data_IF_074485553703
#
_entry.id   IF_074485553703
#
_cell.length_a   1.000
_cell.length_b   1.000
_cell.length_c   1.000
_cell.angle_alpha   90.00
_cell.angle_beta   90.00
_cell.angle_gamma   90.00
#
_symmetry.space_group_name_H-M   'P 1'
#
loop_
_entity.id
_entity.type
_entity.pdbx_description
1 polymer ?
#
# COMPACT_ATOMS: atom_id res chain seq x y z
N UNK A 1 -3.16 -8.30 53.08
CA UNK A 1 -2.36 -8.39 51.97
C UNK A 1 -2.89 -8.14 51.09
N UNK A 2 -2.89 -6.53 50.15
CA UNK A 2 -1.21 -6.17 50.00
C UNK A 2 -0.68 -6.99 48.57
N UNK A 3 -0.20 -6.23 47.41
CA UNK A 3 0.41 -5.18 47.33
C UNK A 3 -0.21 -3.77 45.92
N UNK A 4 -0.43 -3.23 45.61
CA UNK A 4 -0.26 -1.92 44.43
C UNK A 4 1.13 -1.88 44.22
N UNK A 5 1.16 -1.88 42.07
CA UNK A 5 2.15 -0.48 42.20
C UNK A 5 1.69 -0.67 40.65
N UNK A 6 1.19 0.54 39.94
CA UNK A 6 1.34 1.86 39.81
C UNK A 6 2.59 2.28 39.07
N UNK A 7 2.13 2.91 38.15
CA UNK A 7 3.31 3.62 37.00
C UNK A 7 4.07 4.76 37.35
N UNK A 8 5.47 5.02 37.10
CA UNK A 8 6.05 6.64 36.51
C UNK A 8 6.63 6.10 35.06
N UNK A 9 6.06 7.20 34.50
CA UNK A 9 7.50 8.49 33.61
C UNK A 9 7.84 9.39 34.74
N UNK A 10 9.14 9.63 34.54
CA UNK A 10 9.18 10.67 33.85
C UNK A 10 10.53 10.58 32.92
N UNK A 11 10.50 12.12 32.12
CA UNK A 11 11.83 12.55 31.23
C UNK A 11 12.26 13.81 31.65
N UNK A 12 13.78 14.32 32.13
CA UNK A 12 14.43 15.24 31.44
C UNK A 12 15.62 14.73 30.94
N UNK A 13 16.55 15.68 29.97
CA UNK A 13 16.33 16.85 29.90
C UNK A 13 17.81 17.97 30.00
N UNK A 14 18.05 18.32 28.50
CA UNK A 14 19.15 19.35 28.15
C UNK A 14 20.74 18.03 27.20
N UNK A 15 20.93 19.06 26.30
CA UNK A 15 21.77 20.41 25.89
C UNK A 15 22.53 20.48 24.97
N UNK A 16 22.07 20.85 23.76
CA UNK A 16 22.73 21.74 23.44
C UNK A 16 24.14 22.68 23.91
N UNK A 17 25.26 22.54 22.86
CA UNK A 17 25.78 23.66 22.62
C UNK A 17 26.19 23.85 21.16
N UNK A 18 26.05 24.16 19.99
CA UNK A 18 26.71 25.56 19.76
C UNK A 18 28.25 26.19 19.30
N UNK A 19 28.36 26.87 18.54
CA UNK A 19 27.60 27.49 17.38
C UNK A 19 28.54 27.87 16.53
N UNK A 20 28.07 28.42 15.04
CA UNK A 20 29.50 27.99 13.89
C UNK A 20 29.59 29.89 14.03
N UNK A 21 30.56 29.78 12.71
CA UNK A 21 30.69 31.29 12.30
C UNK A 21 31.65 31.27 10.87
N UNK A 22 30.99 31.55 9.69
CA UNK A 22 31.03 32.01 8.49
C UNK A 22 32.14 32.93 8.66
N UNK A 23 33.13 33.58 7.74
CA UNK A 23 33.82 34.63 7.21
C UNK A 23 34.35 34.84 5.92
N UNK A 24 33.93 35.31 4.93
CA UNK A 24 34.95 35.96 3.81
C UNK A 24 35.25 37.15 4.57
N UNK A 25 36.49 37.36 4.29
CA UNK A 25 36.74 39.07 3.72
C UNK A 25 38.41 39.01 2.62
N UNK A 26 37.92 39.77 2.08
CA UNK A 26 39.10 40.58 1.42
C UNK A 26 39.80 41.79 1.77
N UNK A 27 41.26 42.06 1.58
CA UNK A 27 41.61 43.24 1.37
C UNK A 27 43.42 43.02 1.42
N UNK A 28 43.95 44.46 0.07
CA UNK A 28 45.34 44.56 0.13
C UNK A 28 44.90 45.93 0.27
N UNK A 29 46.41 46.48 0.57
CA UNK A 29 47.72 46.08 0.64
C UNK A 29 48.80 47.43 1.28
N UNK A 30 50.00 47.24 0.37
CA UNK A 30 50.83 48.40 1.09
C UNK A 30 51.85 48.34 2.18
N UNK A 31 53.05 48.52 2.38
CA UNK A 31 53.94 49.02 1.57
C UNK A 31 55.32 49.23 2.37
N UNK A 32 56.39 48.71 1.81
CA UNK A 32 58.29 49.30 2.14
C UNK A 32 58.40 49.26 2.99
N UNK A 33 59.95 49.89 4.10
CA UNK A 33 61.00 50.13 3.13
C UNK A 33 62.35 49.47 3.61
N UNK A 34 63.00 48.98 2.53
CA UNK A 34 64.79 49.21 2.89
C UNK A 34 65.37 50.12 4.20
N UNK A 35 66.36 49.42 4.97
CA UNK A 35 67.61 50.11 5.71
C UNK A 35 68.33 48.95 5.30
N UNK A 36 69.75 48.87 4.91
CA UNK A 36 71.43 49.61 5.37
C UNK A 36 71.32 49.02 6.74
N UNK A 37 72.68 48.82 7.03
CA UNK A 37 73.90 48.03 6.11
C UNK A 37 74.95 47.79 7.60
N UNK A 38 75.76 47.56 7.13
CA UNK A 38 77.22 47.77 7.68
C UNK A 38 78.25 47.13 6.91
N UNK A 39 79.64 47.49 6.99
CA UNK A 39 80.68 46.96 6.36
C UNK A 39 81.85 46.70 7.30
N UNK A 40 83.21 47.03 7.13
CA UNK A 40 84.36 45.79 6.37
C UNK A 40 85.27 45.29 8.21
N UNK A 41 86.06 44.06 7.20
CA UNK A 41 87.67 44.19 7.44
C UNK A 41 88.45 43.72 5.66
N UNK A 42 88.77 44.98 5.32
CA UNK A 42 90.03 44.39 4.43
C UNK A 42 91.47 44.55 5.19
N UNK A 43 92.04 43.23 4.41
CA UNK A 43 93.50 43.98 4.08
C UNK A 43 94.22 42.96 3.46
N UNK A 44 95.27 42.31 2.27
CA UNK A 44 95.24 43.00 0.90
C UNK A 44 95.95 42.03 0.00
N UNK A 45 96.49 42.18 -1.07
CA UNK A 45 96.66 43.24 -2.11
C UNK A 45 96.75 42.12 -3.53
N UNK A 46 96.20 43.04 -4.05
CA UNK A 46 97.19 42.95 -5.84
C UNK A 46 96.51 43.55 -7.15
N UNK A 47 96.57 44.06 -7.90
CA UNK A 47 95.88 44.83 -9.21
C UNK A 47 95.47 44.34 -9.98
N UNK A 48 94.29 44.63 -10.42
CA UNK A 48 94.19 44.20 -11.89
C UNK A 48 93.05 44.87 -12.55
N UNK A 49 93.37 45.87 -13.44
CA UNK A 49 93.17 47.02 -14.40
C UNK A 49 91.57 46.48 -14.82
N UNK A 50 90.68 47.45 -14.48
CA UNK A 50 89.22 47.30 -15.13
C UNK A 50 88.11 47.74 -16.25
N UNK A 51 88.15 47.18 -17.07
CA UNK A 51 87.66 47.31 -18.41
C UNK A 51 86.44 46.27 -18.70
N UNK A 52 84.87 47.41 -19.03
CA UNK A 52 83.66 46.63 -18.87
C UNK A 52 83.25 45.37 -19.30
N UNK A 53 83.07 44.87 -18.72
CA UNK A 53 82.43 43.14 -19.40
C UNK A 53 81.02 43.23 -19.90
N UNK A 54 80.68 44.40 -20.30
CA UNK A 54 79.82 44.92 -21.09
C UNK A 54 79.62 45.38 -22.54
N UNK A 55 81.41 45.74 -22.59
CA UNK A 55 81.14 46.88 -23.55
C UNK A 55 82.45 45.36 -24.63
N UNK A 56 83.01 43.76 -23.98
CA UNK A 56 83.11 42.74 -24.43
C UNK A 56 82.38 41.97 -25.49
N UNK A 57 81.07 42.41 -24.78
CA UNK A 57 80.00 41.62 -25.85
C UNK A 57 79.43 42.68 -26.84
N UNK A 58 79.09 43.76 -26.36
CA UNK A 58 78.98 44.89 -27.82
C UNK A 58 79.66 44.92 -29.70
N UNK A 59 81.20 44.46 -28.63
CA UNK A 59 82.10 44.27 -30.06
C UNK A 59 82.14 42.44 -30.43
N UNK A 60 81.68 41.71 -30.03
CA UNK A 60 81.44 40.16 -29.71
C UNK A 60 79.89 39.87 -30.94
N UNK A 61 79.46 41.03 -31.18
CA UNK A 61 78.19 40.78 -32.03
C UNK A 61 77.93 41.35 -33.55
N UNK A 62 79.51 42.55 -33.90
CA UNK A 62 79.02 43.02 -34.60
C UNK A 62 80.31 43.60 -35.46
N UNK A 63 80.45 43.36 -36.49
CA UNK A 63 79.75 42.86 -37.77
C UNK A 63 78.76 41.62 -37.66
N UNK A 64 78.08 41.96 -38.75
CA UNK A 64 76.71 41.00 -38.94
C UNK A 64 77.95 39.86 -40.01
N UNK A 65 78.78 38.92 -39.62
CA UNK A 65 79.08 38.06 -40.09
C UNK A 65 78.32 36.54 -40.26
N UNK A 66 77.49 36.67 -41.73
CA UNK A 66 76.86 35.42 -42.05
C UNK A 66 77.27 34.22 -42.19
N UNK A 67 78.03 33.72 -41.12
CA UNK A 67 79.06 32.27 -41.52
C UNK A 67 77.47 31.59 -42.13
N UNK A 68 78.50 30.83 -42.67
CA UNK A 68 77.60 29.50 -43.53
C UNK A 68 76.32 28.55 -42.16
N UNK A 69 77.53 28.04 -41.15
CA UNK A 69 76.53 27.80 -40.25
C UNK A 69 75.54 28.00 -39.33
N UNK A 70 75.03 29.88 -39.44
CA UNK A 70 74.45 30.66 -38.74
C UNK A 70 73.30 30.48 -39.85
N UNK A 71 73.10 30.48 -41.30
CA UNK A 71 72.37 30.17 -42.34
C UNK A 71 71.98 29.04 -42.63
N UNK A 72 72.80 27.80 -41.89
CA UNK A 72 71.84 26.77 -41.74
C UNK A 72 71.38 26.40 -40.41
N UNK A 73 71.30 27.14 -39.44
CA UNK A 73 70.35 27.18 -38.53
C UNK A 73 69.48 27.76 -38.50
N UNK A 74 69.78 29.53 -38.70
CA UNK A 74 68.60 29.77 -38.87
C UNK A 74 67.26 29.17 -40.32
N UNK A 75 67.90 28.75 -41.54
CA UNK A 75 67.74 27.72 -42.01
C UNK A 75 66.47 26.11 -41.53
N UNK A 76 67.06 25.56 -40.74
CA UNK A 76 66.78 24.41 -39.64
C UNK A 76 65.72 25.61 -39.04
N UNK A 77 65.54 26.37 -38.19
CA UNK A 77 64.82 27.26 -37.25
C UNK A 77 63.61 27.21 -37.86
N UNK A 78 63.86 28.01 -39.44
CA UNK A 78 62.67 27.92 -40.52
C UNK A 78 62.17 27.05 -40.42
N UNK A 79 62.52 25.61 -41.04
CA UNK A 79 61.93 24.66 -41.09
C UNK A 79 61.58 23.57 -40.44
N UNK A 80 61.43 23.29 -38.87
CA UNK A 80 60.92 23.23 -38.19
C UNK A 80 59.46 24.22 -37.51
N UNK A 81 59.86 25.41 -37.65
CA UNK A 81 58.78 26.10 -37.60
C UNK A 81 57.78 26.47 -38.32
N UNK A 82 58.41 26.26 -39.53
CA UNK A 82 57.12 25.83 -40.82
C UNK A 82 56.68 24.64 -40.76
N UNK A 83 57.50 23.74 -40.37
CA UNK A 83 57.30 22.32 -40.10
C UNK A 83 55.81 22.20 -38.94
N UNK A 84 55.85 22.60 -37.79
CA UNK A 84 55.17 22.83 -36.91
C UNK A 84 54.18 23.79 -36.97
N UNK A 85 54.10 25.01 -37.77
CA UNK A 85 52.94 26.15 -38.54
C UNK A 85 51.78 24.61 -39.56
N UNK A 86 52.54 24.04 -40.40
CA UNK A 86 52.16 22.97 -41.05
C UNK A 86 51.24 22.10 -39.86
N UNK A 87 52.03 21.65 -39.32
CA UNK A 87 51.16 20.20 -38.11
C UNK A 87 50.36 21.00 -37.60
N UNK A 88 50.82 22.29 -37.13
CA UNK A 88 49.64 22.98 -36.06
C UNK A 88 48.30 23.28 -37.10
N UNK A 89 48.43 23.55 -38.36
CA UNK A 89 47.28 24.19 -39.31
C UNK A 89 46.57 23.35 -39.95
N UNK A 90 47.35 21.52 -40.06
CA UNK A 90 47.03 20.10 -40.15
C UNK A 90 46.04 19.92 -38.87
N UNK A 91 46.48 19.80 -37.55
CA UNK A 91 45.82 19.13 -36.78
C UNK A 91 44.78 20.46 -36.50
N UNK A 92 44.26 21.13 -36.74
CA UNK A 92 43.21 22.57 -36.80
C UNK A 92 42.72 22.02 -38.47
N UNK A 93 42.91 21.49 -39.35
CA UNK A 93 42.33 20.86 -40.09
C UNK A 93 41.23 19.94 -39.92
N UNK A 94 39.96 20.43 -39.03
CA UNK A 94 39.38 19.12 -38.40
C UNK A 94 38.51 19.22 -39.50
N UNK A 95 38.53 18.20 -40.47
CA UNK A 95 37.92 18.06 -41.31
C UNK A 95 36.51 17.08 -41.33
N UNK A 96 36.19 17.29 -39.81
CA UNK A 96 35.09 16.68 -39.15
C UNK A 96 34.12 17.55 -38.95
N UNK A 97 34.10 19.20 -38.89
CA UNK A 97 33.66 20.41 -39.01
C UNK A 97 32.66 21.17 -40.24
N UNK A 98 33.03 20.66 -41.52
CA UNK A 98 32.99 21.22 -42.85
C UNK A 98 31.42 20.96 -43.22
N UNK A 99 31.05 20.23 -42.58
CA UNK A 99 29.40 19.51 -43.23
C UNK A 99 28.37 19.45 -42.05
N UNK A 100 28.79 19.46 -40.69
CA UNK A 100 27.94 19.65 -39.18
C UNK A 100 27.29 20.31 -39.40
N UNK A 101 26.30 21.23 -40.18
CA UNK A 101 25.36 22.37 -39.62
C UNK A 101 23.89 21.65 -40.25
N UNK A 102 23.28 21.16 -40.69
CA UNK A 102 21.88 20.40 -41.01
C UNK A 102 22.06 18.85 -40.65
N UNK A 103 22.70 18.11 -40.87
CA UNK A 103 22.35 16.86 -41.41
C UNK A 103 22.38 15.91 -40.07
N UNK A 104 23.11 16.75 -39.16
CA UNK A 104 23.23 16.07 -37.61
C UNK A 104 22.64 16.76 -36.53
N UNK A 105 22.20 18.32 -37.35
CA UNK A 105 20.90 18.60 -36.73
C UNK A 105 19.47 18.09 -36.76
N UNK A 106 19.22 17.75 -37.78
CA UNK A 106 17.91 16.99 -38.42
C UNK A 106 18.52 15.07 -37.88
N UNK A 107 19.52 14.63 -37.85
CA UNK A 107 20.11 13.46 -37.06
C UNK A 107 19.46 13.06 -35.75
N UNK A 108 19.78 14.44 -34.85
CA UNK A 108 19.52 14.57 -33.88
C UNK A 108 18.45 14.58 -33.33
N UNK A 109 17.45 15.71 -34.21
CA UNK A 109 16.13 16.18 -33.84
C UNK A 109 15.44 14.13 -34.21
N UNK A 110 15.74 13.82 -35.03
CA UNK A 110 15.06 12.49 -35.92
C UNK A 110 15.02 11.41 -34.45
N UNK A 111 16.36 11.22 -33.93
CA UNK A 111 16.67 10.33 -32.86
C UNK A 111 15.58 10.98 -31.53
N UNK A 112 15.52 12.18 -31.53
CA UNK A 112 14.78 12.60 -29.84
C UNK A 112 13.25 12.44 -30.30
N UNK A 113 12.92 12.61 -31.82
CA UNK A 113 11.30 12.04 -32.21
C UNK A 113 11.16 10.58 -31.88
N UNK A 114 11.66 9.90 -32.46
CA UNK A 114 12.09 8.41 -32.27
C UNK A 114 11.92 8.07 -30.81
N UNK A 115 12.78 8.70 -30.01
CA UNK A 115 12.84 8.49 -28.62
C UNK A 115 11.47 9.18 -27.86
N UNK A 116 11.04 9.95 -28.41
CA UNK A 116 9.80 11.06 -27.54
C UNK A 116 8.22 10.06 -28.24
N UNK A 117 8.59 9.23 -29.28
CA UNK A 117 7.42 8.78 -29.84
C UNK A 117 7.31 7.46 -29.12
N UNK A 118 8.62 7.17 -29.13
CA UNK A 118 8.97 5.40 -28.06
C UNK A 118 8.14 5.78 -27.06
N UNK A 119 8.92 6.61 -25.94
CA UNK A 119 8.43 7.26 -24.46
C UNK A 119 6.54 7.25 -24.52
N UNK A 120 6.46 7.80 -25.33
CA UNK A 120 4.69 8.23 -25.58
C UNK A 120 3.59 7.19 -25.74
N UNK A 121 4.23 6.06 -26.80
CA UNK A 121 3.84 4.57 -27.02
C UNK A 121 4.00 3.95 -25.89
N UNK A 122 5.04 4.08 -24.84
CA UNK A 122 5.87 3.22 -23.64
C UNK A 122 4.84 3.46 -22.50
N UNK A 123 4.28 5.27 -22.57
CA UNK A 123 3.93 6.03 -21.50
C UNK A 123 1.76 5.27 -21.61
N UNK A 124 1.75 5.36 -22.99
CA UNK A 124 0.23 4.96 -23.49
C UNK A 124 -0.01 3.47 -22.85
N UNK A 125 0.60 2.56 -23.07
CA UNK A 125 0.97 1.15 -22.94
C UNK A 125 0.74 0.75 -21.26
N UNK A 126 1.82 1.83 -20.73
CA UNK A 126 1.56 1.71 -18.57
C UNK A 126 0.32 2.40 -18.66
N UNK A 127 -0.25 3.36 -19.20
CA UNK A 127 -1.36 4.18 -18.97
C UNK A 127 -2.75 3.08 -19.24
N UNK A 128 -2.97 2.24 -20.26
CA UNK A 128 -3.24 1.20 -20.72
C UNK A 128 -3.60 -0.07 -19.86
N UNK A 129 -2.79 -0.34 -18.80
CA UNK A 129 -2.41 -1.77 -18.42
C UNK A 129 -2.52 -0.95 -17.08
N UNK A 130 -2.42 -0.29 -16.74
CA UNK A 130 -2.62 0.83 -14.86
C UNK A 130 -4.19 0.14 -15.24
N UNK A 131 -4.82 1.05 -16.17
CA UNK A 131 -6.35 0.92 -16.13
C UNK A 131 -6.51 0.21 -16.02
N UNK A 132 -6.35 -1.14 -16.93
CA UNK A 132 -7.10 -2.99 -17.10
C UNK A 132 -6.60 -3.38 -15.42
N UNK A 133 -5.38 -2.95 -14.85
CA UNK A 133 -5.61 -3.73 -13.79
C UNK A 133 -6.18 -3.32 -12.74
N UNK A 134 -6.66 -1.48 -12.57
CA UNK A 134 -7.54 -0.81 -12.07
C UNK A 134 -9.17 -1.55 -12.02
N UNK A 135 -9.07 -1.64 -13.50
CA UNK A 135 -10.79 -2.25 -13.59
C UNK A 135 -10.98 -3.56 -13.60
N UNK A 136 -9.83 -4.79 -13.44
CA UNK A 136 -10.20 -6.10 -13.02
C UNK A 136 -9.91 -6.21 -11.08
N UNK A 137 -9.28 -5.31 -10.29
CA UNK A 137 -8.92 -5.45 -9.12
C UNK A 137 -10.50 -5.27 -8.86
N UNK A 138 -10.93 -3.90 -9.20
CA UNK A 138 -12.42 -3.58 -8.91
C UNK A 138 -13.51 -4.81 -9.01
N UNK A 139 -13.68 -5.39 -10.32
CA UNK A 139 -14.12 -6.11 -10.76
C UNK A 139 -14.07 -7.27 -9.69
N UNK A 140 -12.90 -8.19 -9.18
CA UNK A 140 -12.48 -8.85 -8.08
C UNK A 140 -13.04 -8.67 -6.93
N UNK A 141 -13.08 -6.90 -6.48
CA UNK A 141 -13.76 -6.93 -5.06
C UNK A 141 -14.98 -6.73 -5.14
N UNK A 142 -16.26 -6.07 -6.12
CA UNK A 142 -17.16 -6.16 -6.67
C UNK A 142 -17.60 -8.12 -6.23
N UNK A 143 -16.94 -9.04 -7.08
CA UNK A 143 -17.43 -10.62 -7.34
C UNK A 143 -17.26 -11.14 -5.57
N UNK A 144 -16.18 -10.71 -4.89
CA UNK A 144 -15.80 -10.81 -3.64
C UNK A 144 -17.03 -10.45 -2.83
N UNK A 145 -17.57 -9.37 -2.80
CA UNK A 145 -18.95 -8.83 -2.11
C UNK A 145 -19.72 -9.42 -1.90
N UNK A 146 -19.75 -9.61 -3.24
CA UNK A 146 -21.10 -10.57 -3.94
C UNK A 146 -20.82 -11.72 -3.83
N UNK A 147 -19.59 -12.66 -3.40
CA UNK A 147 -20.07 -14.40 -2.87
C UNK A 147 -19.99 -14.13 -1.20
N UNK A 148 -19.28 -13.12 -0.31
CA UNK A 148 -19.46 -13.21 0.76
C UNK A 148 -21.08 -13.26 1.27
N UNK A 149 -21.35 -12.08 0.45
CA UNK A 149 -23.28 -11.78 0.71
C UNK A 149 -23.90 -13.43 0.63
N UNK A 150 -23.46 -13.86 -0.67
CA UNK A 150 -24.68 -15.22 -0.94
C UNK A 150 -23.89 -16.43 0.07
N UNK A 151 -22.70 -16.25 0.50
CA UNK A 151 -22.39 -17.02 1.83
C UNK A 151 -23.39 -16.73 3.07
N UNK A 152 -23.33 -15.34 3.47
CA UNK A 152 -24.22 -14.79 4.09
C UNK A 152 -25.17 -15.51 4.75
N UNK A 153 -26.09 -15.11 3.05
CA UNK A 153 -27.32 -15.73 2.81
C UNK A 153 -28.01 -16.98 2.98
N UNK A 154 -27.07 -18.07 2.50
CA UNK A 154 -27.03 -19.56 2.63
C UNK A 154 -26.75 -19.78 3.24
N UNK A 155 -25.91 -19.15 4.10
CA UNK A 155 -25.97 -19.21 5.99
C UNK A 155 -27.14 -19.53 6.62
N UNK A 156 -27.62 -18.29 6.65
CA UNK A 156 -28.59 -18.04 7.49
C UNK A 156 -29.91 -19.56 7.00
N UNK A 157 -29.89 -19.58 5.91
CA UNK A 157 -30.72 -20.80 5.38
C UNK A 157 -30.52 -21.75 5.83
N UNK A 158 -29.29 -22.45 6.05
CA UNK A 158 -28.52 -23.36 6.65
C UNK A 158 -28.57 -23.51 8.04
N UNK A 159 -28.98 -21.98 8.79
CA UNK A 159 -29.04 -21.99 10.18
C UNK A 159 -27.81 -22.06 10.90
N UNK A 160 -26.33 -21.92 9.90
CA UNK A 160 -24.80 -21.46 10.25
C UNK A 160 -24.30 -20.40 10.92
N UNK A 161 -25.26 -19.26 10.31
CA UNK A 161 -25.25 -17.92 11.00
C UNK A 161 -26.44 -17.28 11.85
N UNK A 162 -26.41 -16.27 12.43
CA UNK A 162 -27.28 -15.77 13.27
C UNK A 162 -28.07 -14.67 12.67
N UNK A 163 -29.18 -14.63 12.61
CA UNK A 163 -30.26 -13.54 11.89
C UNK A 163 -31.12 -12.71 12.61
N UNK A 164 -31.22 -11.46 12.52
CA UNK A 164 -31.91 -10.53 12.70
C UNK A 164 -33.16 -9.91 11.74
N UNK A 165 -34.12 -9.30 12.29
CA UNK A 165 -35.19 -9.15 11.60
C UNK A 165 -36.41 -8.39 12.33
N UNK A 166 -37.65 -8.27 11.74
CA UNK A 166 -38.59 -8.28 12.26
C UNK A 166 -39.46 -9.75 12.63
N UNK A 167 -40.34 -9.74 12.96
CA UNK A 167 -41.14 -11.23 13.31
C UNK A 167 -42.06 -11.35 15.03
N UNK A 168 -41.68 -12.23 15.36
CA UNK A 168 -42.81 -12.55 16.50
C UNK A 168 -42.05 -13.69 17.15
N UNK A 169 -42.07 -13.22 18.91
CA UNK A 169 -41.52 -14.10 20.27
C UNK A 169 -42.50 -15.10 19.92
N UNK A 170 -43.39 -16.30 20.10
CA UNK A 170 -44.07 -17.68 20.77
C UNK A 170 -44.09 -18.06 21.55
N UNK A 171 -44.77 -17.91 22.64
CA UNK A 171 -44.18 -18.68 23.82
C UNK A 171 -45.11 -19.56 23.88
N UNK A 172 -45.37 -20.66 24.71
CA UNK A 172 -46.13 -22.11 25.20
C UNK A 172 -45.54 -21.95 26.32
N UNK A 173 -46.51 -22.16 27.48
CA UNK A 173 -46.66 -22.48 29.23
C UNK A 173 -47.33 -23.56 29.22
N UNK A 174 -46.89 -25.04 29.46
CA UNK A 174 -47.39 -25.82 29.90
C UNK A 174 -47.34 -26.53 30.97
N UNK A 175 -48.36 -26.08 31.86
CA UNK A 175 -48.44 -26.54 33.32
C UNK A 175 -48.87 -27.64 33.46
N UNK A 176 -49.65 -28.44 32.49
CA UNK A 176 -49.68 -29.92 32.63
C UNK A 176 -49.38 -31.11 32.21
N UNK A 177 -47.97 -30.62 30.64
CA UNK A 177 -47.42 -31.25 30.72
C UNK A 177 -48.08 -32.45 29.51
N UNK A 178 -48.85 -31.47 28.53
CA UNK A 178 -49.83 -31.91 27.34
C UNK A 178 -49.31 -31.70 26.45
N UNK A 179 -48.47 -30.97 25.91
CA UNK A 179 -48.28 -30.43 24.67
C UNK A 179 -46.74 -31.88 24.51
N UNK A 180 -47.08 -31.95 23.17
CA UNK A 180 -46.30 -33.34 22.77
C UNK A 180 -45.29 -32.43 21.27
N UNK A 181 -44.46 -33.50 21.10
CA UNK A 181 -43.82 -33.14 19.93
C UNK A 181 -44.47 -32.86 18.29
N UNK A 182 -45.25 -33.33 18.30
CA UNK A 182 -45.92 -32.87 17.11
C UNK A 182 -46.70 -31.76 17.07
N UNK A 183 -47.80 -31.45 18.37
CA UNK A 183 -47.87 -30.30 18.68
C UNK A 183 -46.93 -28.62 18.13
N UNK A 184 -45.53 -28.93 18.52
CA UNK A 184 -44.61 -28.25 18.40
C UNK A 184 -44.19 -28.27 17.07
N UNK A 185 -44.05 -29.26 16.41
CA UNK A 185 -43.87 -29.56 14.75
C UNK A 185 -45.00 -28.81 14.32
N UNK A 186 -46.24 -28.70 14.22
CA UNK A 186 -47.39 -27.98 13.66
C UNK A 186 -47.04 -26.85 13.50
N UNK A 187 -46.87 -26.40 14.88
CA UNK A 187 -46.52 -24.62 14.91
C UNK A 187 -45.01 -24.08 14.20
N UNK A 188 -44.06 -24.53 13.97
CA UNK A 188 -42.89 -24.67 12.95
C UNK A 188 -43.58 -24.85 11.55
N UNK A 189 -44.45 -25.57 11.00
CA UNK A 189 -44.82 -25.78 10.00
C UNK A 189 -45.72 -24.91 9.30
N UNK A 190 -46.83 -24.44 10.25
CA UNK A 190 -47.53 -23.21 10.24
C UNK A 190 -46.78 -21.72 10.14
N UNK A 191 -45.46 -21.57 10.94
CA UNK A 191 -44.74 -20.94 10.78
C UNK A 191 -43.89 -20.87 9.61
N UNK A 192 -43.67 -21.64 8.97
CA UNK A 192 -43.30 -22.11 7.62
C UNK A 192 -43.90 -21.53 6.22
N UNK A 193 -45.12 -22.15 6.41
CA UNK A 193 -46.36 -21.66 6.24
C UNK A 193 -46.66 -20.30 5.61
N UNK A 194 -46.66 -19.38 6.73
CA UNK A 194 -46.67 -18.18 7.06
C UNK A 194 -45.47 -17.51 6.34
N UNK A 195 -44.33 -17.69 6.00
CA UNK A 195 -43.36 -17.21 6.10
C UNK A 195 -42.31 -16.99 6.71
N UNK A 196 -41.93 -18.07 7.79
CA UNK A 196 -40.51 -17.63 8.54
C UNK A 196 -39.45 -18.06 7.97
N UNK A 197 -38.64 -16.88 7.92
CA UNK A 197 -37.72 -16.77 7.31
C UNK A 197 -36.69 -17.77 8.18
N UNK A 198 -36.30 -17.32 9.63
CA UNK A 198 -35.21 -18.20 10.57
C UNK A 198 -36.37 -18.41 11.60
N UNK A 199 -36.04 -19.73 12.23
CA UNK A 199 -36.94 -20.06 13.55
C UNK A 199 -35.84 -20.86 14.84
N UNK A 200 -36.29 -20.13 16.12
CA UNK A 200 -35.28 -20.89 17.05
C UNK A 200 -36.78 -21.45 18.22
N UNK A 201 -36.25 -22.70 18.96
CA UNK A 201 -37.06 -22.89 19.72
C UNK A 201 -35.92 -23.15 21.19
N UNK A 202 -36.27 -22.75 22.21
CA UNK A 202 -35.50 -22.81 23.42
C UNK A 202 -33.75 -22.67 22.82
N UNK A 203 -33.21 -21.83 22.19
CA UNK A 203 -32.21 -21.63 21.21
C UNK A 203 -31.19 -23.39 20.99
N UNK A 204 -32.54 -24.09 20.11
CA UNK A 204 -32.09 -24.85 19.11
C UNK A 204 -32.17 -24.41 17.73
N UNK A 205 -31.70 -24.26 16.77
CA UNK A 205 -32.40 -23.24 15.69
C UNK A 205 -32.90 -24.60 14.27
N UNK A 206 -33.94 -23.94 14.18
CA UNK A 206 -34.75 -25.15 13.31
C UNK A 206 -34.37 -24.66 11.96
N UNK A 207 -34.16 -25.83 11.24
CA UNK A 207 -33.82 -25.37 9.77
C UNK A 207 -34.49 -27.37 8.98
N UNK A 208 -34.24 -26.91 7.83
CA UNK A 208 -34.55 -28.30 7.09
C UNK A 208 -34.97 -29.60 7.71
N UNK A 209 -33.71 -29.97 8.45
CA UNK A 209 -33.52 -31.38 8.73
C UNK A 209 -34.34 -31.38 10.01
N UNK A 210 -34.51 -30.93 10.89
CA UNK A 210 -35.00 -30.50 12.53
C UNK A 210 -36.23 -31.51 12.86
N UNK A 211 -35.69 -32.85 13.56
CA UNK A 211 -36.66 -33.56 14.01
C UNK A 211 -37.14 -32.72 15.79
N UNK A 212 -38.45 -33.78 16.04
CA UNK A 212 -38.85 -33.30 17.57
C UNK A 212 -39.09 -34.90 17.74
N UNK A 213 -38.67 -35.12 19.10
CA UNK A 213 -38.95 -35.94 19.44
C UNK A 213 -40.24 -36.08 21.08
N UNK A 214 -40.73 -36.60 21.65
CA UNK A 214 -40.93 -36.94 23.18
C UNK A 214 -40.08 -37.37 24.06
N UNK A 215 -39.70 -37.01 25.10
CA UNK A 215 -38.51 -37.50 25.75
C UNK A 215 -38.64 -37.26 27.26
N UNK A 216 -39.66 -38.45 27.58
CA UNK A 216 -40.62 -38.34 29.07
C UNK A 216 -41.03 -37.11 29.14
N UNK A 217 -40.68 -36.87 30.44
CA UNK A 217 -41.33 -34.87 31.05
C UNK A 217 -41.16 -33.71 30.21
N UNK A 218 -40.68 -33.93 28.72
CA UNK A 218 -40.20 -33.09 28.39
C UNK A 218 -40.33 -33.27 26.89
N UNK A 219 -39.94 -32.83 25.68
CA UNK A 219 -39.33 -32.85 24.50
C UNK A 219 -38.16 -32.70 23.94
N UNK A 220 -37.69 -33.43 23.19
CA UNK A 220 -36.35 -33.32 22.10
C UNK A 220 -36.48 -32.21 20.79
N UNK A 221 -35.60 -31.15 20.41
CA UNK A 221 -35.20 -31.20 19.35
C UNK A 221 -34.17 -31.03 18.65
N UNK A 222 -33.92 -31.87 18.08
CA UNK A 222 -32.46 -32.56 17.07
C UNK A 222 -31.90 -32.95 18.20
N UNK A 223 -32.16 -34.18 19.16
CA UNK A 223 -31.88 -34.38 20.61
C UNK A 223 -31.29 -33.81 21.22
N UNK A 224 -31.79 -32.30 21.41
CA UNK A 224 -31.84 -31.59 22.43
C UNK A 224 -33.19 -31.66 23.30
N UNK A 225 -32.96 -32.01 24.85
CA UNK A 225 -33.95 -31.93 25.64
C UNK A 225 -34.46 -30.37 25.48
N UNK A 226 -35.68 -29.98 25.46
CA UNK A 226 -35.48 -28.55 25.99
C UNK A 226 -37.01 -28.44 26.97
N UNK A 227 -37.24 -27.87 28.02
CA UNK A 227 -38.37 -27.97 28.68
C UNK A 227 -38.90 -26.92 28.74
N UNK A 228 -40.38 -26.43 29.22
CA UNK A 228 -41.38 -25.49 29.06
C UNK A 228 -40.57 -24.72 30.03
N UNK A 229 -41.35 -22.64 30.01
CA UNK A 229 -42.05 -22.70 28.56
C UNK A 229 -41.14 -22.54 27.31
N UNK A 230 -41.73 -23.36 26.19
CA UNK A 230 -41.52 -23.56 24.90
C UNK A 230 -41.52 -21.86 24.32
N UNK A 231 -40.57 -21.25 24.24
CA UNK A 231 -40.03 -19.98 23.31
C UNK A 231 -39.30 -19.81 22.02
N UNK A 232 -40.26 -19.76 21.08
CA UNK A 232 -40.10 -19.70 19.85
C UNK A 232 -39.67 -18.12 19.46
N UNK A 233 -37.96 -17.92 19.20
CA UNK A 233 -37.87 -16.57 18.43
C UNK A 233 -37.83 -17.00 16.48
N UNK A 234 -38.94 -16.36 16.04
CA UNK A 234 -39.24 -16.44 15.02
C UNK A 234 -38.63 -14.72 13.83
N UNK A 235 -38.22 -15.18 12.98
CA UNK A 235 -37.92 -14.20 11.58
C UNK A 235 -38.78 -14.10 10.52
N UNK A 236 -39.45 -13.12 10.23
CA UNK A 236 -40.26 -12.83 9.17
C UNK A 236 -41.86 -11.68 9.03
N UNK A 237 -42.68 -11.77 8.25
CA UNK A 237 -43.73 -10.53 8.42
C UNK A 237 -44.41 -10.53 9.66
N UNK A 238 -44.61 -10.06 10.45
CA UNK A 238 -45.38 -10.24 11.68
C UNK A 238 -46.83 -10.11 11.74
N UNK A 239 -46.81 -9.37 10.49
CA UNK A 239 -48.63 -9.48 9.43
C UNK A 239 -49.13 -10.77 9.29
N UNK A 240 -48.28 -11.73 8.87
CA UNK A 240 -48.74 -13.27 8.37
C UNK A 240 -48.52 -14.19 9.44
N UNK A 241 -47.17 -14.16 10.05
CA UNK A 241 -46.96 -15.20 10.92
C UNK A 241 -48.19 -15.03 12.50
N UNK A 242 -48.70 -14.04 12.86
CA UNK A 242 -49.57 -14.14 13.97
C UNK A 242 -50.55 -14.47 13.28
N UNK A 243 -51.48 -13.94 12.46
CA UNK A 243 -52.73 -14.76 12.02
C UNK A 243 -52.79 -15.77 11.76
N UNK A 244 -51.89 -16.43 11.23
CA UNK A 244 -51.70 -17.96 10.97
C UNK A 244 -51.67 -18.80 11.88
N UNK A 245 -50.96 -18.46 13.21
CA UNK A 245 -50.71 -18.96 14.43
C UNK A 245 -52.44 -19.33 15.23
N UNK A 246 -53.26 -18.20 14.34
CA UNK A 246 -54.92 -17.96 15.37
C UNK A 246 -55.66 -18.57 14.04
N UNK A 247 -55.58 -19.13 13.14
CA UNK A 247 -56.41 -19.43 12.19
C UNK A 247 -57.17 -20.72 13.08
N UNK A 248 -58.62 -20.23 13.08
CA UNK A 248 -59.25 -21.51 13.47
C UNK A 248 -59.27 -22.98 12.90
N UNK A 249 -59.21 -23.46 14.58
CA UNK A 249 -58.73 -25.14 14.57
C UNK A 249 -56.96 -24.91 14.40
N UNK A 250 -56.04 -24.08 14.24
CA UNK A 250 -54.40 -24.10 14.03
C UNK A 250 -53.97 -24.09 15.47
N UNK A 251 -52.66 -23.37 15.56
CA UNK A 251 -51.89 -23.71 16.23
C UNK A 251 -52.44 -23.67 17.66
N UNK A 252 -52.31 -21.74 17.90
CA UNK A 252 -53.11 -21.52 19.33
C UNK A 252 -54.34 -22.05 19.79
N UNK A 253 -55.45 -22.32 18.71
CA UNK A 253 -56.46 -22.85 19.13
C UNK A 253 -56.67 -24.61 19.97
N UNK A 254 -55.48 -25.22 19.33
CA UNK A 254 -55.02 -26.83 19.29
C UNK A 254 -54.10 -26.76 21.06
N UNK A 255 -53.20 -26.12 21.26
CA UNK A 255 -52.67 -25.86 22.00
C UNK A 255 -53.84 -25.34 23.50
N UNK A 256 -54.33 -24.89 23.08
CA UNK A 256 -55.30 -24.07 24.28
C UNK A 256 -56.11 -24.92 24.58
N UNK A 257 -56.89 -25.92 23.99
CA UNK A 257 -57.86 -27.27 24.38
C UNK A 257 -57.03 -28.38 25.33
N UNK A 258 -55.72 -28.34 25.20
CA UNK A 258 -54.47 -29.03 25.94
C UNK A 258 -54.80 -28.34 27.55
N UNK A 259 -55.29 -27.22 27.72
CA UNK A 259 -55.13 -26.68 28.52
C UNK A 259 -53.56 -25.62 28.65
N UNK A 260 -52.40 -25.73 27.05
CA UNK A 260 -51.52 -25.06 27.31
C UNK A 260 -51.99 -23.15 26.97
N UNK A 261 -51.15 -22.58 28.09
CA UNK A 261 -51.16 -20.77 27.79
C UNK A 261 -50.20 -20.36 26.69
N UNK A 262 -50.98 -19.98 25.25
CA UNK A 262 -50.23 -19.24 24.55
C UNK A 262 -49.75 -17.90 24.25
N UNK A 263 -48.65 -17.68 23.69
CA UNK A 263 -48.74 -16.12 23.78
C UNK A 263 -47.61 -15.85 23.11
N UNK A 264 -48.71 -14.67 21.88
CA UNK A 264 -47.51 -14.08 20.58
C UNK A 264 -47.39 -12.42 20.82
N UNK A 265 -46.26 -12.08 20.72
CA UNK A 265 -45.96 -10.91 21.10
C UNK A 265 -44.97 -10.37 19.72
N UNK A 266 -45.40 -9.27 19.00
CA UNK A 266 -44.81 -8.59 17.53
C UNK A 266 -43.28 -7.67 17.97
N UNK A 267 -42.21 -8.09 16.97
CA UNK A 267 -41.22 -6.88 17.51
C UNK A 267 -40.33 -6.99 16.15
N UNK A 268 -40.14 -5.45 15.97
CA UNK A 268 -39.07 -4.94 14.81
C UNK A 268 -37.89 -5.40 14.82
N UNK A 269 -37.80 -5.90 15.96
CA UNK A 269 -36.41 -6.85 16.17
C UNK A 269 -36.34 -8.00 16.89
N UNK A 270 -36.12 -8.89 16.13
CA UNK A 270 -36.08 -10.54 17.05
C UNK A 270 -33.86 -10.60 16.49
N UNK A 271 -33.78 -11.60 17.28
CA UNK A 271 -32.86 -12.38 17.16
C UNK A 271 -32.91 -13.60 17.48
N UNK A 272 -32.50 -14.60 16.19
CA UNK A 272 -31.99 -15.83 16.09
C UNK A 272 -30.93 -16.13 16.14
N UNK A 273 -30.10 -16.05 17.32
CA UNK A 273 -28.74 -16.54 18.01
C UNK A 273 -28.16 -18.13 17.63
N UNK A 274 -29.50 -18.85 17.87
CA UNK A 274 -29.02 -20.17 17.53
C UNK A 274 -28.09 -20.63 16.19
N UNK A 275 -27.08 -21.43 16.40
CA UNK A 275 -26.55 -21.89 15.17
C UNK A 275 -26.88 -23.26 14.69
N UNK A 276 -26.63 -23.86 13.54
CA UNK A 276 -26.38 -25.56 13.42
C UNK A 276 -25.03 -25.62 13.13
N UNK A 277 -24.22 -26.68 13.23
CA UNK A 277 -22.80 -26.75 13.29
C UNK A 277 -23.06 -27.55 11.27
N UNK A 278 -22.20 -26.58 10.98
CA UNK A 278 -21.68 -27.18 9.37
C UNK A 278 -20.83 -28.47 9.26
N UNK A 279 -21.69 -29.37 9.05
CA UNK A 279 -21.34 -30.62 9.06
C UNK A 279 -20.31 -30.64 7.38
N UNK A 280 -19.49 -31.62 7.01
CA UNK A 280 -18.96 -31.66 5.67
C UNK A 280 -19.56 -33.02 5.08
N UNK A 281 -20.04 -33.27 4.13
CA UNK A 281 -20.13 -33.99 3.82
C UNK A 281 -19.08 -35.43 3.38
N UNK A 282 -19.42 -36.24 3.73
CA UNK A 282 -18.02 -37.44 3.35
C UNK A 282 -18.46 -37.60 1.94
N UNK A 283 -19.41 -37.65 0.81
CA UNK A 283 -19.12 -38.44 -0.35
C UNK A 283 -19.66 -36.97 -1.01
N UNK A 284 -20.61 -36.10 -0.31
CA UNK A 284 -21.54 -35.15 -1.42
C UNK A 284 -20.11 -34.12 -2.18
N UNK A 285 -20.51 -33.83 -3.51
CA UNK A 285 -19.35 -32.39 -3.67
C UNK A 285 -20.71 -31.47 -4.61
N UNK A 286 -19.97 -30.34 -4.92
CA UNK A 286 -20.72 -29.69 -5.87
C UNK A 286 -20.48 -29.68 -7.04
N UNK A 287 -21.55 -29.77 -7.77
CA UNK A 287 -21.62 -30.30 -8.97
C UNK A 287 -20.76 -29.18 -10.01
N UNK A 288 -19.75 -29.10 -10.93
CA UNK A 288 -19.13 -27.98 -11.94
C UNK A 288 -20.01 -28.04 -13.19
N UNK A 289 -21.02 -28.67 -13.20
CA UNK A 289 -21.95 -28.46 -14.10
C UNK A 289 -23.16 -27.23 -13.98
#
# INVERSE_FOLDING_TARGET
>A
MSERDETPRPNPGGGQDGTPTTRLRRELPQEMPSVAAEEPREVPQEERDKLTGRQRLAQGLWPPRFTRAQLIVALLLFGLGFGLAIQVASTNDDSALRGARQEDLVRILDELDDRTQRLEEEKQGLEDQRTELENSSDQAEEARKQTVEKERQLGILAGTVAAQGPGITLTINDTKGTVQADMLLDAIQELRAAGAEAIQVNGVRVVASTFLTDSGDGISVDGNKITQPFRFKVIGNPQDLEPALNIPGGVVQTLEKEQATVTVQRADKIVVDALRAAKRPDYARSSSQ
#
